data_IF_775416186849
#
_entry.id   IF_775416186849
#
_cell.length_a   1.000
_cell.length_b   1.000
_cell.length_c   1.000
_cell.angle_alpha   90.00
_cell.angle_beta   90.00
_cell.angle_gamma   90.00
#
_symmetry.space_group_name_H-M   'P 1'
#
loop_
_entity.id
_entity.type
_entity.pdbx_description
1 polymer ?
#
# COMPACT_ATOMS: atom_id res chain seq x y z
N UNK A 1 2.30 1.03 15.51
CA UNK A 1 2.85 1.44 14.55
C UNK A 1 3.50 0.55 13.38
N UNK A 2 3.22 0.86 12.49
CA UNK A 2 3.71 -0.11 11.15
C UNK A 2 5.18 -1.08 11.66
N UNK A 3 5.31 -2.56 11.30
CA UNK A 3 6.18 -3.04 11.81
C UNK A 3 7.16 -3.57 10.48
N UNK A 4 6.33 -3.85 9.58
CA UNK A 4 7.48 -3.57 8.53
C UNK A 4 6.44 -3.57 7.35
N UNK A 5 7.62 -3.08 6.41
CA UNK A 5 7.21 -2.49 4.71
C UNK A 5 8.47 -2.48 4.03
N UNK A 6 7.88 -3.98 3.15
CA UNK A 6 8.43 -4.08 1.70
C UNK A 6 7.51 -3.76 0.78
N UNK A 7 8.84 -3.90 -0.55
CA UNK A 7 8.08 -3.27 -1.47
C UNK A 7 9.17 -4.06 -2.83
N UNK A 8 8.00 -4.61 -3.96
CA UNK A 8 9.29 -5.26 -5.02
C UNK A 8 8.91 -4.45 -6.24
N UNK A 9 9.05 -4.73 -7.37
CA UNK A 9 8.34 -4.30 -8.74
C UNK A 9 7.18 -4.34 -8.83
N UNK A 10 6.52 -5.56 -8.28
CA UNK A 10 5.23 -6.30 -8.93
C UNK A 10 4.13 -5.88 -7.21
N UNK A 11 4.90 -5.70 -6.10
CA UNK A 11 4.15 -5.97 -5.18
C UNK A 11 4.38 -4.85 -3.71
N UNK A 12 3.63 -4.24 -3.29
CA UNK A 12 3.31 -3.64 -1.42
C UNK A 12 3.03 -4.80 -0.79
N UNK A 13 3.82 -5.19 0.06
CA UNK A 13 4.05 -5.86 1.30
C UNK A 13 3.91 -5.01 2.84
N UNK A 14 2.83 -4.99 3.33
CA UNK A 14 2.73 -3.94 4.85
C UNK A 14 2.03 -5.91 5.76
N UNK A 15 3.00 -5.30 6.71
CA UNK A 15 2.54 -5.72 8.28
C UNK A 15 2.38 -4.92 9.32
N UNK A 16 1.19 -5.33 10.42
CA UNK A 16 1.87 -4.37 11.77
C UNK A 16 1.38 -5.24 12.77
N UNK A 17 1.73 -5.73 14.00
CA UNK A 17 1.38 -6.63 14.91
C UNK A 17 0.00 -6.06 15.62
N UNK A 18 -0.02 -4.38 15.34
CA UNK A 18 -1.05 -4.11 16.54
C UNK A 18 -2.20 -3.53 15.25
N UNK A 19 -2.01 -3.23 14.01
CA UNK A 19 -2.92 -3.33 12.75
C UNK A 19 -4.02 -4.09 13.11
N UNK A 20 -5.69 -3.83 12.28
CA UNK A 20 -6.31 -4.50 12.44
C UNK A 20 -6.67 -4.29 11.18
N UNK A 21 -6.65 -3.15 10.46
CA UNK A 21 -7.40 -2.58 8.85
C UNK A 21 -5.56 -2.25 8.12
N UNK A 22 -5.82 -3.05 7.31
CA UNK A 22 -4.80 -2.39 6.28
C UNK A 22 -5.70 -1.65 4.63
N UNK A 23 -5.13 -0.89 4.24
CA UNK A 23 -5.72 0.10 3.29
C UNK A 23 -4.48 0.28 2.31
N UNK A 24 -5.12 -0.20 0.85
CA UNK A 24 -3.55 0.40 -0.17
C UNK A 24 -4.68 1.22 -0.57
N UNK A 25 -3.93 2.58 -1.27
CA UNK A 25 -4.16 3.69 -1.95
C UNK A 25 -3.20 4.20 -2.65
N UNK A 26 -4.35 4.48 -3.94
CA UNK A 26 -3.25 5.29 -5.22
C UNK A 26 -3.41 6.55 -5.46
N UNK A 27 -3.24 6.81 -6.72
CA UNK A 27 -2.88 8.45 -7.00
C UNK A 27 -4.57 9.13 -7.25
N UNK A 28 -4.22 10.28 -6.63
CA UNK A 28 -5.81 11.07 -6.07
C UNK A 28 -6.36 10.27 -4.91
N UNK A 29 -5.83 9.71 -3.79
CA UNK A 29 -6.42 9.18 -2.65
C UNK A 29 -7.30 7.77 -3.15
N UNK A 30 -7.21 7.20 -4.43
CA UNK A 30 -8.21 6.32 -4.08
C UNK A 30 -7.70 4.89 -3.92
N UNK A 31 -8.88 4.06 -2.99
CA UNK A 31 -8.64 3.02 -2.53
C UNK A 31 -8.67 2.04 -3.54
N UNK A 32 -7.25 1.11 -3.66
CA UNK A 32 -7.30 -0.08 -4.37
C UNK A 32 -7.66 -0.65 -3.72
N UNK A 33 -7.56 -1.22 -2.39
CA UNK A 33 -7.53 -2.68 -1.60
C UNK A 33 -7.77 -2.22 -0.43
N UNK A 34 -8.79 -2.79 0.42
CA UNK A 34 -8.74 -2.94 2.08
C UNK A 34 -8.88 -4.50 2.28
N UNK A 35 -7.87 -4.47 3.77
CA UNK A 35 -7.69 -5.81 4.11
C UNK A 35 -8.35 -5.51 5.38
N UNK A 36 -8.95 -6.22 5.89
CA UNK A 36 -9.22 -6.35 7.90
C UNK A 36 -8.29 -7.66 8.37
N UNK A 37 -6.92 -7.52 8.55
CA UNK A 37 -6.00 -8.22 9.02
C UNK A 37 -4.72 -7.47 9.18
N UNK A 38 -3.80 -7.71 10.23
CA UNK A 38 -2.68 -7.27 10.29
C UNK A 38 -1.78 -7.68 9.56
N UNK A 39 -1.73 -8.15 8.68
CA UNK A 39 -0.60 -8.76 7.48
C UNK A 39 -1.63 -8.34 5.94
N UNK A 40 -0.83 -7.68 4.95
CA UNK A 40 -1.62 -7.55 3.55
C UNK A 40 -0.42 -7.77 2.63
N UNK A 41 -0.76 -7.78 1.47
CA UNK A 41 0.19 -7.70 0.21
C UNK A 41 -0.93 -7.27 -0.50
N UNK A 42 -0.48 -6.15 -1.66
CA UNK A 42 -0.94 -5.38 -2.90
C UNK A 42 -0.10 -6.02 -3.88
N UNK A 43 -1.14 -6.38 -5.18
CA UNK A 43 -0.22 -6.76 -6.13
C UNK A 43 -0.32 -5.00 -7.41
N UNK A 44 0.68 -4.80 -7.71
CA UNK A 44 0.80 -3.21 -8.62
C UNK A 44 0.23 -3.78 -10.02
N UNK A 45 -0.82 -2.90 -10.24
CA UNK A 45 -1.40 -3.33 -12.01
C UNK A 45 -0.60 -2.22 -13.11
N UNK A 46 -0.17 -1.05 -12.17
CA UNK A 46 0.74 -0.19 -13.29
C UNK A 46 -0.11 0.82 -13.56
N UNK A 47 -1.98 1.61 -13.11
CA UNK A 47 -2.31 2.41 -13.45
C UNK A 47 -2.64 3.14 -12.35
N UNK A 48 -1.75 2.94 -10.87
CA UNK A 48 -1.96 3.20 -9.79
C UNK A 48 -1.42 4.67 -9.65
N UNK A 49 -0.45 4.96 -10.48
CA UNK A 49 0.83 6.13 -10.58
C UNK A 49 1.21 6.18 -9.04
N UNK A 50 0.95 6.21 -7.81
CA UNK A 50 1.95 5.22 -6.84
C UNK A 50 0.38 4.67 -6.13
N UNK A 51 1.89 3.60 -4.69
CA UNK A 51 0.74 3.04 -4.13
C UNK A 51 1.38 3.49 -2.10
N UNK A 52 0.15 3.52 -1.65
CA UNK A 52 0.81 3.41 -0.42
C UNK A 52 -0.07 2.83 0.94
N UNK A 53 0.42 2.21 1.79
CA UNK A 53 -0.99 1.93 2.64
C UNK A 53 -1.11 2.83 4.29
N UNK A 54 -2.10 2.41 4.67
CA UNK A 54 -2.79 3.18 5.77
C UNK A 54 -2.95 2.30 6.56
N UNK A 55 -2.88 1.69 7.67
CA UNK A 55 -2.97 0.77 8.74
C UNK A 55 -3.61 2.02 9.92
N UNK A 56 -4.57 1.19 10.05
CA UNK A 56 -5.22 1.53 11.17
C UNK A 56 -5.60 0.20 12.16
N UNK A 57 -5.57 0.72 13.78
CA UNK A 57 -5.86 -0.41 15.09
C UNK A 57 -7.33 -0.45 15.52
N UNK A 58 -7.42 -1.65 16.61
CA UNK A 58 -8.71 -1.61 17.27
C UNK A 58 -9.16 0.29 17.81
N UNK A 59 -8.07 0.75 18.30
CA UNK A 59 -8.41 2.03 18.90
C UNK A 59 -8.35 3.56 17.83
N UNK A 60 -8.91 3.05 16.71
CA UNK A 60 -8.69 4.03 15.43
C UNK A 60 -7.53 4.98 15.04
N UNK A 61 -6.39 4.24 15.72
CA UNK A 61 -5.18 4.75 15.32
C UNK A 61 -4.70 4.86 13.80
N UNK A 62 -4.16 5.48 13.07
CA UNK A 62 -3.32 5.49 11.69
C UNK A 62 -2.34 5.88 11.70
N UNK A 63 -1.70 4.76 10.73
CA UNK A 63 -0.39 5.23 10.65
C UNK A 63 -0.35 4.94 9.04
N UNK A 64 1.12 5.66 7.96
CA UNK A 64 0.48 5.45 6.70
C UNK A 64 2.50 5.55 6.36
N UNK A 65 2.30 4.65 5.21
CA UNK A 65 3.98 4.07 4.46
C UNK A 65 3.84 5.69 3.67
N UNK A 66 5.29 5.21 2.94
CA UNK A 66 5.90 5.97 2.73
C UNK A 66 4.97 5.36 1.14
N UNK A 67 5.41 6.73 0.27
CA UNK A 67 4.25 5.93 -1.26
C UNK A 67 5.59 5.98 -2.12
N UNK A 68 5.29 4.90 -2.55
CA UNK A 68 6.12 3.70 -3.76
C UNK A 68 5.47 4.60 -5.15
N UNK A 69 6.44 5.07 -5.53
CA UNK A 69 5.83 5.67 -7.01
C UNK A 69 5.82 4.54 -8.14
N UNK A 70 4.47 4.76 -8.71
CA UNK A 70 4.54 3.11 -9.89
C UNK A 70 4.63 3.87 -11.48
N UNK A 71 5.94 3.55 -12.24
CA UNK A 71 6.17 4.05 -13.32
C UNK A 71 5.11 3.46 -14.03
N UNK A 72 4.46 4.65 -15.13
CA UNK A 72 3.48 4.54 -16.41
C UNK A 72 4.47 3.13 -17.69
N UNK A 73 3.81 1.82 -17.03
CA UNK A 73 4.35 0.98 -18.28
C UNK A 73 3.70 1.60 -19.40
N UNK A 74 4.21 2.58 -20.28
CA UNK A 74 3.69 3.51 -21.18
C UNK A 74 4.70 3.90 -21.95
N UNK A 75 6.27 3.90 -21.69
CA UNK A 75 7.21 4.49 -22.54
C UNK A 75 8.32 3.56 -22.37
N UNK A 76 8.46 3.03 -23.60
CA UNK A 76 9.03 2.25 -24.66
C UNK A 76 10.50 3.01 -24.74
N UNK A 77 10.87 3.63 -24.10
CA UNK A 77 12.12 4.52 -25.12
C UNK A 77 12.93 4.08 -26.05
N UNK A 78 12.51 4.18 -27.43
CA UNK A 78 13.58 3.85 -28.32
C UNK A 78 14.30 4.68 -29.06
#
# INVERSE_FOLDING_TARGET
VIDTVGHGPERLFVRSMNGTRITFIGSSGRILETVNANEATYTIRGDEGYVRAEVSNSLDQTAWTQAVMIPHTGRKDN
#
